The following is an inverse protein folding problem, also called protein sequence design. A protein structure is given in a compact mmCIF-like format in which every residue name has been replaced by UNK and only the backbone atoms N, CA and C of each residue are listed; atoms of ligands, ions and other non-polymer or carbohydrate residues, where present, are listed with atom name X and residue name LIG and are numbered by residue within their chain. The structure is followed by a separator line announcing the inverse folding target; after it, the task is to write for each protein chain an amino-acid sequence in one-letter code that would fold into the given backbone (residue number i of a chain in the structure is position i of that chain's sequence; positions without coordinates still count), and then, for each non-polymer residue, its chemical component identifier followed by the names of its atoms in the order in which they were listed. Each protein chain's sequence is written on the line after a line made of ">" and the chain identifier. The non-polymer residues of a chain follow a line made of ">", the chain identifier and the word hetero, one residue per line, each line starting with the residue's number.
data_IF_622713420950
#
_entry.id   IF_622713420950
#
_cell.length_a   1.000
_cell.length_b   1.000
_cell.length_c   1.000
_cell.angle_alpha   90.00
_cell.angle_beta   90.00
_cell.angle_gamma   90.00
#
_symmetry.space_group_name_H-M   'P 1'
#
loop_
_entity.id
_entity.type
_entity.pdbx_description
1 polymer ?
#
# COMPACT_ATOMS: atom_id res chain seq x y z
N UNK A 1 1.49 2.91 -29.89
CA UNK A 1 0.15 2.88 -29.24
C UNK A 1 0.00 1.44 -29.02
N UNK A 2 0.46 0.76 -28.01
CA UNK A 2 0.23 -0.72 -27.62
C UNK A 2 -1.24 -1.50 -27.82
N UNK A 3 -1.57 -1.89 -28.32
CA UNK A 3 -3.57 -2.59 -28.45
C UNK A 3 -3.15 -3.38 -27.48
N UNK A 4 -3.68 -3.90 -26.20
CA UNK A 4 -3.37 -4.56 -25.03
C UNK A 4 -4.48 -5.79 -25.49
N UNK A 5 -4.59 -7.21 -25.98
CA UNK A 5 -5.54 -7.94 -25.96
C UNK A 5 -5.00 -8.66 -24.61
N UNK A 6 -6.20 -9.54 -24.03
CA UNK A 6 -6.47 -9.97 -22.89
C UNK A 6 -5.35 -11.28 -22.86
N UNK A 7 -4.80 -11.67 -21.62
CA UNK A 7 -3.72 -12.67 -21.52
C UNK A 7 -3.76 -13.65 -22.83
N UNK A 8 -2.78 -13.49 -23.52
CA UNK A 8 -2.19 -14.23 -24.55
C UNK A 8 -0.93 -15.21 -24.18
N UNK A 9 -1.29 -16.45 -23.76
CA UNK A 9 -0.66 -17.54 -23.53
C UNK A 9 0.27 -17.68 -24.81
N UNK A 10 1.59 -17.84 -24.88
CA UNK A 10 2.09 -18.45 -26.20
C UNK A 10 2.27 -19.73 -26.02
N UNK A 11 2.43 -20.98 -26.67
CA UNK A 11 2.93 -21.91 -25.99
C UNK A 11 3.82 -22.50 -26.62
N UNK A 12 5.25 -22.79 -25.51
CA UNK A 12 6.19 -23.63 -25.97
C UNK A 12 7.05 -24.86 -25.40
N UNK A 13 8.11 -25.52 -26.00
CA UNK A 13 8.09 -26.91 -25.46
C UNK A 13 9.29 -26.75 -24.12
N UNK A 14 8.99 -27.69 -23.30
CA UNK A 14 9.75 -27.89 -22.47
C UNK A 14 11.23 -28.99 -22.69
N UNK A 15 12.09 -29.28 -22.25
CA UNK A 15 13.31 -30.04 -22.50
C UNK A 15 12.85 -31.79 -22.42
N UNK A 16 11.72 -32.01 -22.12
CA UNK A 16 10.84 -33.06 -22.40
C UNK A 16 9.90 -32.98 -23.72
N UNK A 17 9.40 -32.28 -24.27
CA UNK A 17 8.54 -31.99 -25.47
C UNK A 17 7.19 -31.85 -24.90
N UNK A 18 7.33 -31.17 -23.91
CA UNK A 18 5.87 -30.67 -23.18
C UNK A 18 4.92 -29.50 -23.40
N UNK A 19 4.20 -29.15 -23.60
CA UNK A 19 3.44 -28.22 -24.04
C UNK A 19 3.80 -27.18 -22.69
N UNK A 20 4.56 -26.06 -22.65
CA UNK A 20 4.59 -24.45 -21.19
C UNK A 20 3.68 -23.76 -21.61
N UNK A 21 3.52 -22.49 -21.07
CA UNK A 21 2.56 -21.55 -21.20
C UNK A 21 3.35 -20.62 -21.11
N UNK A 22 4.12 -20.28 -21.93
CA UNK A 22 5.25 -18.99 -21.86
C UNK A 22 3.79 -17.57 -21.77
N UNK A 23 4.54 -16.82 -20.87
CA UNK A 23 3.13 -15.45 -21.00
C UNK A 23 4.25 -14.53 -22.04
N UNK A 24 2.85 -13.53 -22.26
CA UNK A 24 3.51 -12.38 -23.18
C UNK A 24 3.55 -11.72 -22.29
N UNK A 25 4.99 -10.76 -22.19
CA UNK A 25 5.16 -9.27 -21.08
C UNK A 25 3.99 -8.21 -21.03
N UNK A 26 3.51 -7.81 -21.83
CA UNK A 26 3.07 -6.68 -22.21
C UNK A 26 1.62 -7.21 -21.32
N UNK A 27 1.04 -8.75 -21.79
CA UNK A 27 -0.32 -8.98 -20.59
C UNK A 27 -0.21 -9.59 -19.52
N UNK A 28 1.38 -9.75 -19.35
CA UNK A 28 1.75 -10.10 -18.12
C UNK A 28 1.53 -8.87 -16.94
N UNK A 29 2.49 -7.72 -17.19
CA UNK A 29 2.27 -6.43 -16.79
C UNK A 29 0.58 -5.72 -16.35
N UNK A 30 -0.38 -6.03 -17.73
CA UNK A 30 -1.40 -5.80 -17.16
C UNK A 30 -2.72 -7.02 -16.09
N UNK A 31 -1.91 -8.06 -15.90
CA UNK A 31 -2.44 -9.18 -14.97
C UNK A 31 -1.82 -8.57 -14.04
N UNK A 32 -0.83 -8.37 -13.75
CA UNK A 32 -0.25 -7.88 -11.87
C UNK A 32 -0.89 -6.69 -11.83
N UNK A 33 -0.69 -5.64 -12.64
CA UNK A 33 -1.57 -4.39 -12.54
C UNK A 33 -3.07 -4.72 -12.35
N UNK A 34 -4.21 -5.26 -12.67
CA UNK A 34 -5.09 -5.68 -12.04
C UNK A 34 -5.29 -6.48 -10.03
N UNK A 35 -4.51 -7.79 -10.10
CA UNK A 35 -4.01 -7.83 -8.86
C UNK A 35 -3.94 -6.90 -7.99
N UNK A 36 -3.27 -6.33 -8.05
CA UNK A 36 -2.68 -5.03 -7.16
C UNK A 36 -3.51 -3.67 -7.14
N UNK A 37 -4.57 -3.47 -8.22
CA UNK A 37 -5.44 -2.06 -8.25
C UNK A 37 -6.74 -2.97 -7.62
N UNK A 38 -6.99 -4.32 -7.92
CA UNK A 38 -8.20 -4.83 -6.90
C UNK A 38 -7.77 -4.65 -5.34
N UNK A 39 -6.41 -4.90 -4.88
CA UNK A 39 -6.75 -4.58 -3.69
C UNK A 39 -6.05 -3.05 -2.70
N UNK A 40 -6.05 -2.47 -3.79
CA UNK A 40 -6.36 -0.65 -3.31
C UNK A 40 -7.89 -0.71 -2.83
N UNK A 41 -7.58 0.15 -1.66
CA UNK A 41 -8.78 0.85 -1.08
C UNK A 41 -9.82 1.19 -1.53
N UNK A 42 -11.23 0.68 -1.38
CA UNK A 42 -12.39 1.41 -2.54
C UNK A 42 -12.21 0.77 -3.42
N UNK A 43 -11.46 -0.41 -4.28
CA UNK A 43 -11.33 -0.93 -5.28
C UNK A 43 -12.36 -1.62 -5.83
N UNK A 44 -13.35 -2.00 -6.44
CA UNK A 44 -14.36 -3.44 -6.57
C UNK A 44 -13.96 -4.12 -8.46
N UNK A 45 -14.55 -4.81 -8.45
CA UNK A 45 -13.92 -5.46 -10.03
C UNK A 45 -14.48 -4.85 -10.80
N UNK A 46 -15.93 -4.07 -10.15
CA UNK A 46 -16.34 -2.95 -11.82
C UNK A 46 -15.43 -1.75 -11.83
N UNK A 47 -14.43 -1.28 -10.86
CA UNK A 47 -13.69 -0.07 -11.00
C UNK A 47 -12.22 -1.08 -11.73
N UNK A 48 -12.04 -2.29 -11.20
CA UNK A 48 -10.63 -2.46 -11.89
C UNK A 48 -11.16 -2.64 -13.81
N UNK A 49 -12.22 -2.76 -13.83
CA UNK A 49 -12.62 -3.39 -15.28
C UNK A 49 -12.78 -2.09 -16.34
N UNK A 50 -13.40 -0.82 -15.30
CA UNK A 50 -13.09 0.45 -15.75
C UNK A 50 -11.98 1.07 -16.07
N UNK A 51 -10.79 0.48 -15.16
CA UNK A 51 -9.01 1.06 -15.43
C UNK A 51 -8.91 0.39 -16.64
N UNK A 52 -9.22 -0.83 -16.67
CA UNK A 52 -8.63 -1.78 -17.64
C UNK A 52 -8.77 -1.21 -19.18
N UNK A 53 -10.26 -0.74 -19.32
CA UNK A 53 -10.80 -0.26 -20.64
C UNK A 53 -10.36 0.81 -20.63
N UNK A 54 -9.91 2.13 -19.83
CA UNK A 54 -9.33 3.36 -20.16
C UNK A 54 -7.90 3.10 -20.32
N UNK A 55 -7.01 1.76 -19.85
CA UNK A 55 -5.82 1.08 -20.89
C UNK A 55 -5.64 0.91 -21.73
N UNK A 56 -7.13 0.84 -23.19
CA UNK A 56 -7.22 -0.25 -24.03
C UNK A 56 -6.81 -1.61 -24.05
N UNK A 57 -7.32 -2.21 -22.68
CA UNK A 57 -7.15 -3.59 -22.69
C UNK A 57 -8.20 -3.94 -23.12
N UNK A 58 -8.27 -4.79 -24.59
CA UNK A 58 -9.81 -5.40 -24.60
C UNK A 58 -9.56 -6.84 -25.03
N UNK A 59 -10.47 -7.93 -25.32
CA UNK A 59 -10.45 -9.40 -25.15
C UNK A 59 -10.09 -9.45 -26.49
N UNK A 60 -10.37 -10.72 -26.84
CA UNK A 60 -9.67 -11.74 -28.08
C UNK A 60 -10.34 -11.62 -29.10
N UNK A 61 -11.43 -10.94 -29.27
CA UNK A 61 -12.57 -10.34 -30.28
C UNK A 61 -12.19 -8.95 -30.52
N UNK A 62 -11.55 -8.42 -29.79
CA UNK A 62 -11.58 -6.78 -29.34
C UNK A 62 -12.35 -6.30 -28.63
N UNK A 63 -13.42 -6.85 -28.33
CA UNK A 63 -14.66 -5.82 -27.49
C UNK A 63 -13.28 -6.12 -26.00
N UNK A 64 -14.47 -4.20 -25.24
CA UNK A 64 -13.87 -3.96 -24.25
C UNK A 64 -13.76 -5.49 -23.05
N UNK A 65 -13.22 -5.42 -22.12
CA UNK A 65 -12.89 -6.52 -20.89
C UNK A 65 -14.17 -6.09 -20.32
N UNK A 66 -15.35 -7.27 -19.84
CA UNK A 66 -16.24 -7.22 -19.34
C UNK A 66 -15.95 -7.75 -17.72
N UNK A 67 -16.33 -7.17 -16.44
CA UNK A 67 -16.39 -7.54 -15.18
C UNK A 67 -16.17 -9.02 -14.99
N UNK A 68 -16.98 -9.64 -15.66
CA UNK A 68 -16.81 -11.46 -15.61
C UNK A 68 -15.30 -12.09 -16.22
N UNK A 69 -14.77 -11.26 -16.90
CA UNK A 69 -13.71 -11.91 -17.23
C UNK A 69 -12.67 -11.15 -16.13
N UNK A 70 -12.44 -10.20 -16.05
CA UNK A 70 -12.06 -9.85 -14.63
C UNK A 70 -11.95 -10.44 -13.37
N UNK A 71 -13.21 -11.13 -12.79
CA UNK A 71 -13.40 -11.82 -11.76
C UNK A 71 -12.81 -13.34 -12.12
N UNK A 72 -12.77 -13.85 -13.25
CA UNK A 72 -12.12 -15.35 -13.54
C UNK A 72 -10.76 -14.67 -13.46
N UNK A 73 -9.85 -14.09 -13.71
CA UNK A 73 -8.76 -14.39 -13.79
C UNK A 73 -8.13 -13.50 -12.54
N UNK A 74 -9.14 -13.00 -11.18
CA UNK A 74 -8.55 -12.84 -10.24
C UNK A 74 -8.99 -13.74 -9.35
N UNK A 75 -9.20 -14.82 -9.68
CA UNK A 75 -10.28 -16.25 -9.22
C UNK A 75 -8.83 -17.33 -9.18
N UNK A 76 -8.07 -17.39 -10.53
CA UNK A 76 -7.25 -18.28 -11.60
C UNK A 76 -6.15 -18.36 -10.67
N UNK A 77 -5.73 -19.32 -9.88
CA UNK A 77 -4.81 -19.78 -9.40
C UNK A 77 -3.27 -20.12 -9.99
N UNK A 78 -4.26 -20.42 -11.60
CA UNK A 78 -2.97 -19.88 -13.07
C UNK A 78 -2.12 -19.24 -12.82
N UNK A 79 -2.21 -18.18 -12.15
CA UNK A 79 -1.48 -16.72 -11.93
C UNK A 79 -0.19 -16.95 -10.35
N UNK A 80 -0.44 -17.89 -9.94
CA UNK A 80 0.58 -18.21 -8.98
C UNK A 80 1.00 -19.74 -9.16
N UNK A 81 1.05 -20.06 -10.34
CA UNK A 81 1.82 -21.36 -11.02
C UNK A 81 1.13 -22.47 -10.45
N UNK A 82 -0.16 -22.66 -10.21
CA UNK A 82 -1.24 -23.56 -9.83
C UNK A 82 -1.85 -23.90 -10.76
N UNK A 83 -2.16 -25.10 -11.50
CA UNK A 83 -2.80 -25.88 -12.05
C UNK A 83 -4.28 -26.58 -11.71
N UNK A 84 -5.58 -26.31 -12.32
CA UNK A 84 -6.91 -27.11 -11.38
C UNK A 84 -7.44 -27.60 -12.62
N UNK A 85 -7.45 -28.89 -12.11
CA UNK A 85 -7.36 -30.06 -13.27
C UNK A 85 -8.85 -31.03 -12.51
N UNK A 86 -9.60 -31.44 -12.65
CA UNK A 86 -10.79 -32.35 -12.07
C UNK A 86 -11.16 -32.00 -10.73
N UNK A 87 -11.08 -30.79 -10.56
CA UNK A 87 -11.05 -30.18 -9.29
C UNK A 87 -9.99 -30.41 -8.06
N UNK A 88 -8.66 -31.06 -8.43
CA UNK A 88 -7.40 -30.54 -7.76
C UNK A 88 -6.56 -30.37 -8.14
N UNK A 89 -6.09 -29.41 -6.97
CA UNK A 89 -5.03 -28.41 -7.03
C UNK A 89 -3.75 -29.04 -7.48
N UNK A 90 -2.90 -28.91 -8.91
CA UNK A 90 -1.37 -29.44 -9.39
C UNK A 90 -0.21 -28.31 -9.58
N UNK A 91 0.79 -28.38 -8.99
CA UNK A 91 1.77 -27.52 -9.02
C UNK A 91 1.97 -27.70 -10.45
N UNK A 92 2.07 -26.49 -11.24
CA UNK A 92 2.33 -26.20 -12.72
C UNK A 92 3.51 -25.93 -13.22
N UNK A 93 4.04 -26.16 -14.29
CA UNK A 93 5.32 -25.75 -14.91
C UNK A 93 5.50 -24.64 -15.24
N UNK A 94 4.08 -23.71 -15.10
CA UNK A 94 4.79 -21.59 -15.65
C UNK A 94 5.23 -21.55 -14.76
N UNK A 95 5.90 -20.09 -15.00
CA UNK A 95 6.45 -19.03 -14.24
C UNK A 95 4.95 -18.42 -13.41
N UNK A 96 5.29 -17.81 -11.82
CA UNK A 96 4.25 -17.32 -11.56
C UNK A 96 4.37 -16.03 -12.01
N UNK A 97 3.02 -15.41 -12.40
CA UNK A 97 3.23 -13.73 -12.67
C UNK A 97 2.94 -13.09 -11.71
N UNK A 98 2.22 -13.71 -10.04
CA UNK A 98 1.72 -12.50 -9.43
C UNK A 98 2.36 -13.75 -7.84
N UNK A 99 2.43 -13.17 -7.16
CA UNK A 99 3.33 -13.62 -5.88
C UNK A 99 1.72 -14.28 -4.96
N UNK A 100 2.03 -15.38 -4.70
CA UNK A 100 1.12 -16.25 -3.62
C UNK A 100 0.40 -15.57 -2.41
N UNK A 101 1.47 -14.80 -2.03
CA UNK A 101 0.28 -13.48 -0.65
C UNK A 101 -0.27 -12.70 -1.20
N UNK A 102 -0.03 -12.10 -2.47
CA UNK A 102 -1.01 -11.36 -3.71
C UNK A 102 -2.33 -11.95 -3.93
N UNK A 103 -2.09 -12.84 -4.56
CA UNK A 103 -3.23 -14.05 -4.78
C UNK A 103 -4.38 -13.91 -3.22
N UNK A 104 -3.25 -14.69 -1.98
CA UNK A 104 -4.34 -14.68 -1.23
C UNK A 104 -5.14 -13.66 -0.57
N UNK A 105 -4.68 -12.76 -0.75
CA UNK A 105 -4.78 -11.26 0.06
C UNK A 105 -5.83 -10.87 -1.13
N UNK A 106 -6.20 -11.64 -2.34
CA UNK A 106 -7.00 -11.26 -3.46
C UNK A 106 -8.54 -12.05 -3.27
N UNK A 107 -8.15 -13.20 -2.84
CA UNK A 107 -9.01 -14.51 -2.29
C UNK A 107 -9.98 -14.07 -0.89
N UNK A 108 -9.05 -13.40 -0.17
CA UNK A 108 -9.65 -13.02 1.20
C UNK A 108 -10.56 -11.69 0.94
N UNK A 109 -10.08 -11.23 0.34
CA UNK A 109 -11.03 -10.12 -0.23
C UNK A 109 -12.11 -10.51 -0.88
N UNK A 110 -11.73 -11.36 -2.13
CA UNK A 110 -13.29 -11.89 -2.82
C UNK A 110 -14.38 -12.70 -2.06
N UNK A 111 -13.66 -13.38 -1.09
CA UNK A 111 -14.54 -14.57 -0.08
C UNK A 111 -14.98 -14.32 1.15
N UNK A 112 -14.55 -12.45 1.59
CA UNK A 112 -14.96 -12.21 2.55
C UNK A 112 -16.41 -11.57 2.12
N UNK A 113 -17.25 -11.36 3.17
CA UNK A 113 -18.59 -11.10 3.21
C UNK A 113 -18.70 -9.78 2.24
N UNK A 114 -19.55 -10.35 1.04
CA UNK A 114 -19.90 -9.11 -0.56
C UNK A 114 -19.83 -7.76 0.86
N UNK A 115 -18.87 -7.05 0.57
CA UNK A 115 -18.72 -5.44 0.58
C UNK A 115 -20.76 -5.16 0.34
N UNK A 116 -21.56 -4.74 0.83
CA UNK A 116 -23.12 -4.25 0.51
C UNK A 116 -23.13 -3.27 -0.50
N UNK A 117 -23.35 -3.71 -1.22
CA UNK A 117 -23.37 -2.89 -2.68
C UNK A 117 -23.39 -1.35 -2.45
N UNK A 118 -22.42 -0.55 -1.93
CA UNK A 118 -22.30 0.55 -1.66
C UNK A 118 -23.24 1.56 -2.56
N UNK A 119 -24.10 1.18 -2.28
CA UNK A 119 -25.02 3.12 -2.58
C UNK A 119 -23.84 4.00 -2.80
N UNK A 120 -24.02 4.46 -3.79
CA UNK A 120 -22.90 5.56 -3.51
C UNK A 120 -23.59 6.77 -2.75
N UNK A 121 -23.39 6.56 -1.46
CA UNK A 121 -23.58 7.72 -0.20
C UNK A 121 -22.28 8.04 0.13
N UNK A 122 -21.37 8.69 -0.93
CA UNK A 122 -19.93 8.46 -0.96
C UNK A 122 -20.18 9.74 -0.47
N UNK A 123 -20.61 10.68 1.02
CA UNK A 123 -19.83 11.53 1.57
C UNK A 123 -18.47 11.63 1.98
N UNK A 124 -18.07 12.83 1.60
CA UNK A 124 -16.26 12.81 1.86
C UNK A 124 -15.98 12.91 3.39
N UNK A 125 -17.18 12.79 4.18
CA UNK A 125 -16.82 12.85 5.67
C UNK A 125 -17.03 11.11 5.77
N UNK A 126 -17.74 10.21 5.05
CA UNK A 126 -17.57 9.04 5.89
C UNK A 126 -16.20 8.28 6.47
N UNK A 127 -16.53 7.62 7.16
CA UNK A 127 -15.25 7.17 7.76
C UNK A 127 -14.33 8.31 8.99
N UNK A 128 -14.62 9.61 8.65
CA UNK A 128 -13.66 10.78 9.01
C UNK A 128 -14.59 11.22 10.42
N UNK A 129 -15.87 11.44 10.95
CA UNK A 129 -15.98 12.03 11.76
C UNK A 129 -16.65 10.93 12.81
N UNK A 130 -16.48 11.65 13.68
CA UNK A 130 -16.29 10.38 15.39
C UNK A 130 -17.19 11.65 16.10
N UNK A 131 -18.37 10.70 16.98
CA UNK A 131 -18.96 11.44 17.84
C UNK A 131 -17.83 12.23 19.26
N UNK A 132 -17.90 13.15 19.82
CA UNK A 132 -16.88 13.61 20.97
C UNK A 132 -16.99 12.99 21.96
N UNK A 133 -18.94 12.49 22.20
CA UNK A 133 -18.96 11.66 23.47
C UNK A 133 -18.75 10.23 24.22
N UNK A 134 -19.15 9.73 22.64
CA UNK A 134 -18.94 7.88 22.75
C UNK A 134 -17.44 7.13 21.68
N UNK A 135 -17.13 8.77 21.02
CA UNK A 135 -15.93 7.89 19.85
C UNK A 135 -16.46 7.28 18.81
N UNK A 136 -17.70 6.88 19.05
CA UNK A 136 -18.49 6.03 17.33
C UNK A 136 -18.61 7.04 16.60
N UNK A 137 -18.13 6.42 15.35
CA UNK A 137 -18.32 6.54 14.03
C UNK A 137 -19.36 7.26 13.61
N UNK A 138 -19.51 9.05 12.79
CA UNK A 138 -21.15 8.70 12.37
C UNK A 138 -21.14 8.48 11.12
N UNK A 139 -22.62 8.12 10.85
CA UNK A 139 -23.09 7.50 9.71
C UNK A 139 -23.82 8.62 9.31
N UNK A 140 -23.76 8.56 7.92
CA UNK A 140 -24.06 9.89 6.86
C UNK A 140 -25.17 9.08 6.27
N UNK A 141 -26.73 9.97 6.11
CA UNK A 141 -27.38 10.07 5.75
C UNK A 141 -28.56 10.97 4.57
N UNK A 142 -28.41 10.43 3.13
CA UNK A 142 -29.11 11.49 2.67
C UNK A 142 -30.96 11.96 2.58
N UNK A 143 -31.28 13.33 3.08
CA UNK A 143 -32.19 13.47 3.15
C UNK A 143 -32.46 14.78 2.22
N UNK A 144 -33.76 14.48 1.54
CA UNK A 144 -33.84 15.68 0.63
C UNK A 144 -32.69 16.48 0.11
N UNK A 145 -32.12 15.37 -0.75
CA UNK A 145 -30.25 16.37 -1.51
C UNK A 145 -29.67 16.87 -0.54
N UNK A 146 -29.93 16.40 0.81
CA UNK A 146 -28.32 17.34 1.45
C UNK A 146 -28.49 15.69 2.75
N UNK A 147 -26.86 15.59 2.95
CA UNK A 147 -26.55 14.67 4.10
C UNK A 147 -26.51 15.03 5.17
N UNK A 148 -26.88 14.28 6.36
CA UNK A 148 -27.00 14.47 7.21
C UNK A 148 -26.25 13.14 8.24
N UNK A 149 -25.41 13.48 9.15
CA UNK A 149 -24.86 12.83 9.73
C UNK A 149 -25.58 12.62 11.25
N UNK A 150 -25.51 11.03 12.30
CA UNK A 150 -25.75 10.87 13.41
C UNK A 150 -24.72 9.78 13.78
N UNK A 151 -24.80 9.87 15.43
CA UNK A 151 -23.89 9.13 16.05
C UNK A 151 -24.81 7.60 16.58
N UNK A 152 -23.72 6.77 16.04
CA UNK A 152 -24.65 5.11 16.60
C UNK A 152 -25.41 4.94 17.36
N UNK A 153 -25.09 5.91 18.20
CA UNK A 153 -26.08 5.67 19.86
C UNK A 153 -25.71 4.46 20.23
N UNK A 154 -24.00 4.23 20.49
CA UNK A 154 -23.58 2.76 20.82
C UNK A 154 -23.93 2.87 22.15
N UNK A 155 -23.15 4.04 23.25
CA UNK A 155 -23.60 4.90 24.45
C UNK A 155 -25.04 5.34 24.87
N UNK A 156 -25.32 5.36 25.79
CA UNK A 156 -26.51 5.46 26.99
C UNK A 156 -26.68 6.73 26.63
N UNK A 157 -25.55 7.51 27.41
CA UNK A 157 -25.25 9.28 27.18
C UNK A 157 -26.05 9.40 25.83
N UNK A 158 -25.14 8.51 24.76
CA UNK A 158 -25.70 9.17 23.27
C UNK A 158 -27.30 9.14 22.40
N UNK A 159 -28.12 8.26 23.56
CA UNK A 159 -29.60 7.92 23.71
C UNK A 159 -30.76 9.00 23.94
N UNK A 160 -30.14 10.20 24.70
CA UNK A 160 -30.91 11.62 24.37
C UNK A 160 -31.27 11.82 23.10
N UNK A 161 -32.58 12.60 23.04
CA UNK A 161 -32.75 13.23 22.01
C UNK A 161 -32.52 14.35 21.45
N UNK A 162 -31.63 14.89 22.57
CA UNK A 162 -30.53 15.51 22.35
C UNK A 162 -29.55 15.57 21.54
N UNK A 163 -29.00 14.36 20.86
CA UNK A 163 -28.00 14.12 19.76
C UNK A 163 -28.73 14.09 18.31
N UNK A 164 -28.49 15.36 18.17
CA UNK A 164 -29.32 16.50 16.87
C UNK A 164 -28.43 15.28 16.01
N UNK A 165 -29.00 15.58 14.78
CA UNK A 165 -28.12 15.49 13.54
C UNK A 165 -27.14 16.40 12.94
N UNK A 166 -25.73 16.10 12.34
CA UNK A 166 -25.05 17.19 12.25
C UNK A 166 -25.17 17.56 10.65
N UNK A 167 -25.19 18.24 9.65
CA UNK A 167 -25.13 18.52 8.29
C UNK A 167 -24.09 18.65 8.01
N UNK A 168 -23.58 17.77 6.81
CA UNK A 168 -22.97 17.71 6.21
C UNK A 168 -21.41 19.48 5.74
N UNK A 169 -22.67 20.19 5.47
CA UNK A 169 -21.94 21.89 4.39
C UNK A 169 -21.67 22.33 6.04
N UNK A 170 -22.29 22.25 7.55
CA UNK A 170 -21.50 22.42 8.90
C UNK A 170 -19.94 22.13 8.88
N UNK A 171 -19.91 20.70 8.42
CA UNK A 171 -18.60 20.00 8.65
C UNK A 171 -17.50 20.78 8.03
N UNK A 172 -18.29 20.26 6.59
CA UNK A 172 -17.52 20.96 5.37
C UNK A 172 -16.71 22.40 5.54
N UNK A 173 -17.80 23.08 6.10
CA UNK A 173 -17.19 24.62 6.42
C UNK A 173 -16.38 24.82 7.09
N UNK A 174 -15.74 23.97 8.73
CA UNK A 174 -15.15 24.17 9.94
C UNK A 174 -14.12 23.10 9.53
N UNK A 175 -13.83 22.20 8.39
CA UNK A 175 -12.68 21.75 8.07
C UNK A 175 -12.08 22.75 7.17
N UNK A 176 -12.58 23.58 6.21
CA UNK A 176 -12.18 24.93 5.31
C UNK A 176 -11.53 25.38 5.91
N UNK A 177 -12.13 26.36 7.23
CA UNK A 177 -11.54 27.03 8.93
C UNK A 177 -10.73 26.72 9.01
N UNK A 178 -10.06 25.34 9.54
CA UNK A 178 -8.95 24.62 9.84
C UNK A 178 -7.97 24.40 8.66
N UNK A 179 -8.47 24.19 7.62
CA UNK A 179 -7.68 24.31 6.42
C UNK A 179 -6.75 25.21 6.27
N UNK A 180 -7.67 26.51 6.25
CA UNK A 180 -6.85 27.67 5.91
C UNK A 180 -5.91 28.31 6.98
N UNK A 181 -6.25 27.70 8.17
CA UNK A 181 -5.48 28.25 9.58
C UNK A 181 -4.30 27.58 9.61
N UNK A 182 -4.20 26.44 9.24
CA UNK A 182 -2.92 25.49 8.86
C UNK A 182 -1.77 26.37 7.76
N UNK A 183 -1.92 27.23 6.41
CA UNK A 183 -1.35 27.96 5.88
C UNK A 183 0.08 29.18 7.02
N UNK A 184 0.72 28.43 6.29
CA UNK A 184 1.99 29.41 6.49
C UNK A 184 1.52 31.03 6.26
N UNK A 185 1.83 31.99 6.97
CA UNK A 185 1.24 33.24 6.56
C UNK A 185 3.18 33.77 5.20
N UNK A 186 4.02 33.22 5.71
CA UNK A 186 5.29 33.50 4.98
C UNK A 186 5.58 32.78 4.37
N UNK A 187 5.65 32.64 2.93
CA UNK A 187 6.25 31.88 2.24
C UNK A 187 7.80 31.51 1.57
N UNK A 188 8.84 32.63 2.22
CA UNK A 188 10.02 32.02 2.60
C UNK A 188 10.82 31.59 3.95
N UNK A 189 9.75 31.30 4.43
CA UNK A 189 9.91 30.32 5.96
C UNK A 189 9.65 28.93 5.29
N UNK A 190 8.80 29.09 4.70
CA UNK A 190 7.89 27.79 3.93
C UNK A 190 9.19 26.74 3.61
N UNK A 191 9.58 27.78 2.24
CA UNK A 191 10.40 27.31 1.49
C UNK A 191 11.76 27.17 2.41
N UNK A 192 12.31 27.90 3.09
CA UNK A 192 13.50 27.38 4.20
C UNK A 192 13.04 26.17 4.67
N UNK A 193 12.14 25.90 5.32
CA UNK A 193 11.79 24.42 6.26
C UNK A 193 11.57 23.23 5.37
N UNK A 194 11.08 23.57 4.12
CA UNK A 194 11.18 22.38 2.89
C UNK A 194 12.51 21.86 2.75
N UNK A 195 13.08 22.86 2.47
CA UNK A 195 14.71 22.60 1.78
C UNK A 195 15.17 22.46 3.09
N UNK A 196 15.26 22.98 4.14
CA UNK A 196 16.20 22.33 5.47
C UNK A 196 15.65 20.49 5.29
N UNK A 197 13.99 20.67 5.52
CA UNK A 197 13.94 19.09 5.52
C UNK A 197 13.85 18.08 4.93
N UNK A 198 14.31 18.42 3.55
CA UNK A 198 14.75 17.76 2.40
C UNK A 198 16.07 17.53 2.76
N UNK A 199 17.09 18.38 3.19
CA UNK A 199 18.33 18.74 3.00
C UNK A 199 18.61 17.14 4.24
N UNK A 200 18.25 16.81 5.48
CA UNK A 200 17.76 16.84 6.58
C UNK A 200 17.68 14.71 6.23
N UNK A 201 17.11 14.91 5.21
CA UNK A 201 16.52 13.13 4.54
C UNK A 201 17.68 13.39 3.31
N UNK A 202 18.50 13.73 2.89
CA UNK A 202 19.16 13.48 2.21
C UNK A 202 20.71 12.65 2.67
N UNK A 203 21.15 13.58 4.03
CA UNK A 203 22.45 13.77 4.64
C UNK A 203 22.38 12.80 5.64
N UNK A 204 20.58 11.95 6.07
CA UNK A 204 20.09 10.64 6.82
C UNK A 204 20.53 9.65 5.60
N UNK A 205 19.86 9.91 4.41
CA UNK A 205 20.08 8.44 3.20
C UNK A 205 21.70 8.19 2.49
N UNK A 206 22.67 9.67 3.12
CA UNK A 206 24.45 9.57 3.16
C UNK A 206 24.68 8.93 3.95
N UNK A 207 24.51 9.14 5.12
CA UNK A 207 25.11 8.64 6.19
C UNK A 207 24.62 7.05 6.64
N UNK A 208 23.48 7.02 5.49
CA UNK A 208 22.96 5.68 5.97
C UNK A 208 23.40 4.53 4.80
N UNK A 209 23.89 5.08 3.89
CA UNK A 209 24.51 4.36 2.31
C UNK A 209 25.94 4.29 3.35
N UNK A 210 26.50 4.98 2.95
CA UNK A 210 27.78 5.08 4.32
C UNK A 210 28.19 3.95 4.96
N UNK A 211 27.26 3.73 6.21
CA UNK A 211 27.33 3.17 7.11
C UNK A 211 26.95 1.28 6.52
N UNK A 212 26.08 1.32 5.79
CA UNK A 212 25.67 0.00 5.01
C UNK A 212 26.64 -0.34 3.99
N UNK A 213 27.26 0.55 3.60
CA UNK A 213 28.83 0.15 2.72
C UNK A 213 30.07 -0.16 3.54
N UNK A 214 30.01 -0.07 4.52
CA UNK A 214 31.46 -0.10 5.51
C UNK A 214 30.80 -1.41 6.26
N UNK A 215 30.15 -1.51 6.70
CA UNK A 215 29.16 -2.97 7.28
C UNK A 215 29.45 -3.96 6.35
N UNK A 216 29.16 -4.23 4.99
CA UNK A 216 29.35 -4.91 3.99
C UNK A 216 30.72 -5.32 3.49
N UNK A 217 31.70 -4.18 3.57
CA UNK A 217 33.06 -4.20 3.45
C UNK A 217 33.71 -5.06 4.41
N UNK A 218 33.23 -4.73 6.12
CA UNK A 218 33.68 -5.88 6.60
C UNK A 218 33.32 -7.02 7.04
N UNK A 219 31.95 -7.54 6.38
CA UNK A 219 31.48 -9.13 6.03
C UNK A 219 31.89 -9.48 5.15
N UNK A 220 32.68 -8.80 4.19
CA UNK A 220 33.40 -9.40 3.09
C UNK A 220 34.83 -9.65 3.42
N UNK A 221 35.35 -8.72 4.33
CA UNK A 221 36.72 -9.09 4.97
C UNK A 221 36.46 -10.17 5.53
N UNK A 222 35.65 -10.50 6.42
CA UNK A 222 35.70 -11.71 7.82
C UNK A 222 35.58 -12.89 6.69
N UNK A 223 34.89 -12.85 5.74
CA UNK A 223 34.66 -13.83 4.53
C UNK A 223 36.04 -14.27 3.92
N UNK A 224 36.55 -13.65 3.56
CA UNK A 224 37.90 -13.64 3.23
C UNK A 224 38.69 -14.48 4.33
N UNK A 225 38.69 -13.66 5.53
CA UNK A 225 39.86 -14.51 6.66
C UNK A 225 38.98 -15.74 6.72
N UNK A 226 38.13 -15.90 7.17
CA UNK A 226 37.51 -17.76 7.34
C UNK A 226 37.98 -18.16 6.12
N UNK A 227 37.85 -18.16 4.82
CA UNK A 227 38.23 -18.82 3.54
C UNK A 227 39.88 -19.12 3.95
N UNK A 228 40.69 -17.68 3.73
CA UNK A 228 41.87 -17.70 4.25
C UNK A 228 42.38 -19.08 5.28
N UNK A 229 41.61 -19.10 6.62
CA UNK A 229 41.46 -19.89 7.63
C UNK A 229 41.94 -21.26 6.97
N UNK A 230 40.12 -21.87 6.13
CA UNK A 230 40.43 -22.99 5.78
C UNK A 230 41.14 -23.57 5.02
N UNK A 231 41.65 -23.02 3.93
CA UNK A 231 43.07 -23.03 3.21
C UNK A 231 44.37 -23.69 4.41
N UNK A 232 44.59 -22.52 5.23
CA UNK A 232 45.78 -23.08 6.07
C UNK A 232 44.85 -24.00 6.99
N UNK A 233 44.21 -24.54 7.05
CA UNK A 233 43.58 -25.79 7.54
C UNK A 233 43.41 -27.00 6.94
N UNK A 234 43.31 -26.97 5.41
CA UNK A 234 43.51 -28.06 4.27
C UNK A 234 45.35 -28.07 4.47
N UNK A 235 45.92 -27.24 4.15
CA UNK A 235 47.56 -27.37 4.23
C UNK A 235 47.98 -27.95 5.52
N UNK A 236 47.42 -28.26 6.58
CA UNK A 236 47.86 -28.60 7.65
C UNK A 236 48.70 -27.59 8.87
N UNK A 237 48.76 -26.50 8.57
CA UNK A 237 49.66 -25.22 9.42
C UNK A 237 48.34 -24.97 10.44
N UNK A 238 46.94 -25.19 10.80
CA UNK A 238 46.71 -25.13 11.74
C UNK A 238 45.72 -26.51 12.62
N UNK A 239 45.18 -26.50 13.94
CA UNK A 239 44.37 -27.74 14.08
C UNK A 239 43.01 -27.31 13.88
N UNK A 240 42.39 -28.54 14.11
CA UNK A 240 41.01 -28.70 14.35
C UNK A 240 40.37 -27.77 15.12
N UNK A 241 40.53 -27.82 16.39
CA UNK A 241 40.27 -27.17 17.06
C UNK A 241 39.87 -25.41 17.40
N UNK A 242 41.46 -25.11 16.63
CA UNK A 242 41.50 -23.91 15.99
C UNK A 242 40.96 -23.21 15.13
N UNK A 243 40.85 -23.47 13.78
CA UNK A 243 39.70 -23.98 13.00
C UNK A 243 38.27 -23.37 13.61
N UNK A 244 38.24 -24.10 14.42
CA UNK A 244 36.41 -24.40 14.68
C UNK A 244 35.84 -23.65 15.46
N UNK A 245 37.53 -23.10 16.55
CA UNK A 245 36.87 -22.01 17.42
C UNK A 245 36.87 -20.39 16.64
N UNK A 246 37.52 -20.28 15.65
CA UNK A 246 37.83 -19.08 14.44
C UNK A 246 36.59 -19.02 13.56
N UNK A 247 36.55 -20.29 12.84
CA UNK A 247 35.17 -20.07 12.46
C UNK A 247 33.85 -19.64 12.82
N UNK A 248 33.57 -20.63 14.19
CA UNK A 248 32.30 -20.26 14.57
C UNK A 248 32.50 -18.41 15.06
N UNK A 249 33.52 -17.98 15.91
CA UNK A 249 33.84 -16.62 15.84
C UNK A 249 33.31 -15.55 14.91
N UNK A 250 33.85 -15.89 13.79
CA UNK A 250 33.56 -15.53 12.42
C UNK A 250 31.99 -15.42 12.10
N UNK A 251 31.53 -16.81 12.07
CA UNK A 251 29.96 -16.53 11.82
C UNK A 251 28.81 -15.51 12.59
N UNK A 252 30.06 -15.64 13.76
CA UNK A 252 28.96 -15.41 14.89
C UNK A 252 29.06 -13.23 14.57
N UNK A 253 30.31 -13.56 14.68
CA UNK A 253 30.53 -11.63 14.05
C UNK A 253 29.52 -11.29 12.47
N UNK A 254 29.59 -12.39 11.57
CA UNK A 254 29.20 -11.98 10.50
C UNK A 254 27.26 -11.66 10.79
N UNK A 255 26.85 -12.64 11.60
CA UNK A 255 25.71 -13.07 11.80
C UNK A 255 25.20 -11.62 12.36
N UNK A 256 25.63 -11.34 13.49
CA UNK A 256 25.11 -10.04 14.26
C UNK A 256 25.39 -8.51 13.53
N UNK A 257 26.60 -8.47 12.60
CA UNK A 257 26.71 -7.24 11.57
C UNK A 257 25.57 -7.76 10.52
N UNK A 258 25.02 -8.27 10.31
CA UNK A 258 23.70 -8.78 9.08
C UNK A 258 22.50 -8.44 9.89
N UNK A 259 22.39 -8.75 11.51
CA UNK A 259 20.80 -8.33 12.16
C UNK A 259 20.82 -6.79 12.57
N UNK A 260 22.45 -6.12 12.84
CA UNK A 260 22.29 -4.98 12.67
C UNK A 260 21.85 -4.02 11.24
N UNK A 261 22.42 -4.59 10.21
CA UNK A 261 21.82 -3.99 9.04
C UNK A 261 20.33 -4.10 8.72
N UNK A 262 20.20 -5.38 9.28
CA UNK A 262 18.17 -5.60 8.67
C UNK A 262 17.65 -4.79 10.10
N UNK A 263 18.02 -4.39 10.54
CA UNK A 263 17.80 -3.30 11.81
C UNK A 263 17.75 -1.97 11.71
N UNK A 264 18.61 -1.56 10.64
CA UNK A 264 18.80 -0.02 10.00
C UNK A 264 17.46 0.50 9.20
N UNK A 265 16.74 0.97 10.27
CA UNK A 265 15.25 1.20 10.18
C UNK A 265 15.09 2.35 9.13
N UNK A 266 14.57 1.62 8.25
CA UNK A 266 14.19 2.57 6.84
C UNK A 266 12.55 3.31 7.38
N UNK A 267 12.32 3.25 8.60
CA UNK A 267 11.39 4.36 8.94
C UNK A 267 11.56 5.47 9.24
N UNK A 268 13.35 5.80 9.90
CA UNK A 268 13.68 7.47 9.91
C UNK A 268 13.46 8.17 8.35
N UNK A 269 13.99 8.05 7.98
CA UNK A 269 13.91 8.65 6.11
C UNK A 269 12.68 8.68 5.56
N UNK A 270 11.91 7.42 5.61
CA UNK A 270 10.22 7.26 5.39
C UNK A 270 9.30 8.37 6.36
N UNK A 271 9.49 8.30 7.61
CA UNK A 271 8.79 9.36 8.54
C UNK A 271 9.36 10.57 8.03
N UNK A 272 10.17 11.22 7.96
CA UNK A 272 11.27 12.48 7.40
C UNK A 272 10.25 13.03 6.13
N UNK A 273 10.26 12.33 5.14
CA UNK A 273 9.81 12.43 3.99
C UNK A 273 8.06 12.49 3.87
N UNK A 274 7.78 11.44 4.74
CA UNK A 274 6.21 11.91 5.24
C UNK A 274 5.70 13.24 5.85
N UNK A 275 6.75 13.59 6.59
CA UNK A 275 6.50 14.88 7.17
C UNK A 275 6.70 16.10 6.01
N UNK A 276 7.94 16.08 4.93
CA UNK A 276 7.52 17.10 3.99
C UNK A 276 6.46 16.82 3.40
N UNK A 277 5.84 15.83 3.07
CA UNK A 277 4.21 15.92 1.87
C UNK A 277 3.46 16.01 3.13
N UNK A 278 3.40 15.79 4.06
CA UNK A 278 2.27 16.35 4.94
C UNK A 278 2.16 17.88 5.11
N UNK A 279 3.44 18.40 5.21
CA UNK A 279 3.90 19.75 5.10
C UNK A 279 3.33 20.70 4.00
N UNK A 280 3.73 20.13 2.74
CA UNK A 280 3.28 20.08 1.55
C UNK A 280 1.62 20.22 1.45
N UNK A 281 1.43 19.21 1.62
CA UNK A 281 -0.24 19.05 1.39
C UNK A 281 -1.10 20.04 2.63
N UNK A 282 -0.58 20.40 4.16
CA UNK A 282 -1.36 21.32 4.50
C UNK A 282 -1.21 22.85 4.04
N UNK A 283 -0.35 22.96 2.84
CA UNK A 283 -0.38 24.60 2.34
C UNK A 283 -0.69 24.51 1.68
N UNK A 284 -1.29 23.01 0.84
CA UNK A 284 -2.02 23.61 -0.66
C UNK A 284 -3.41 23.24 -0.45
N UNK A 285 -3.87 22.32 0.47
CA UNK A 285 -4.94 21.62 0.57
C UNK A 285 -6.37 22.47 0.53
N UNK A 286 -6.26 24.26 1.05
CA UNK A 286 -7.14 24.85 1.08
C UNK A 286 -7.21 25.67 0.02
N UNK A 287 -6.92 25.47 -0.81
CA UNK A 287 -6.56 26.28 -2.45
C UNK A 287 -7.55 24.89 -3.33
N UNK A 288 -7.28 24.10 -3.09
CA UNK A 288 -8.24 23.12 -4.14
C UNK A 288 -9.21 21.79 -3.76
N UNK A 289 -9.42 22.12 -1.82
CA UNK A 289 -10.37 21.23 -1.17
C UNK A 289 -11.40 20.84 -2.30
N UNK A 290 -12.37 22.37 -2.22
CA UNK A 290 -13.75 22.50 -3.07
C UNK A 290 -13.54 21.73 -4.06
N UNK A 291 -12.51 21.12 -5.27
CA UNK A 291 -12.35 20.87 -6.51
C UNK A 291 -12.02 19.90 -6.80
N UNK A 292 -11.80 19.04 -5.62
CA UNK A 292 -11.50 17.23 -4.96
C UNK A 292 -13.18 16.64 -5.24
N UNK A 293 -12.64 15.38 -5.79
CA UNK A 293 -13.78 14.32 -5.57
C UNK A 293 -13.72 13.83 -3.82
N UNK A 294 -15.18 13.31 -3.77
CA UNK A 294 -14.95 12.91 -2.30
C UNK A 294 -14.12 11.74 -1.56
N UNK A 295 -13.79 11.26 -2.90
CA UNK A 295 -12.51 10.43 -2.22
C UNK A 295 -11.41 11.11 -1.66
N UNK A 296 -10.91 11.91 -2.96
CA UNK A 296 -9.74 13.05 -2.56
C UNK A 296 -10.18 13.96 -1.32
N UNK A 297 -11.40 14.62 -1.33
CA UNK A 297 -11.23 15.06 0.07
C UNK A 297 -11.86 14.34 0.96
N UNK A 298 -11.67 13.17 1.39
CA UNK A 298 -11.66 12.01 2.35
C UNK A 298 -10.30 11.66 2.94
N UNK A 299 -9.63 11.73 1.76
CA UNK A 299 -7.37 11.32 1.75
C UNK A 299 -7.45 12.55 2.71
N UNK A 300 -7.31 13.42 1.98
CA UNK A 300 -7.11 14.93 2.62
C UNK A 300 -7.12 15.04 4.28
N UNK A 301 -8.49 14.86 4.54
CA UNK A 301 -8.83 15.02 6.22
C UNK A 301 -8.46 13.63 6.62
N UNK A 302 -8.09 12.47 6.50
CA UNK A 302 -7.77 11.26 7.09
C UNK A 302 -5.90 11.50 7.45
N UNK A 303 -5.24 11.95 6.36
CA UNK A 303 -3.93 12.73 6.72
C UNK A 303 -3.57 13.36 7.38
N UNK A 304 -4.43 14.90 7.12
CA UNK A 304 -4.08 16.22 8.06
C UNK A 304 -4.39 15.88 9.05
N UNK A 305 -5.97 15.67 9.72
CA UNK A 305 -6.49 15.78 10.89
C UNK A 305 -6.47 14.49 11.32
N UNK A 306 -6.27 14.62 12.88
CA UNK A 306 -6.42 13.06 13.68
C UNK A 306 -7.57 12.63 13.62
N UNK A 307 -8.91 13.62 14.68
CA UNK A 307 -9.99 13.39 15.08
C UNK A 307 -10.65 14.72 14.41
N UNK A 308 -12.19 14.29 13.33
CA UNK A 308 -12.70 15.22 13.51
C UNK A 308 -14.07 14.90 14.54
N UNK A 309 -14.17 15.90 15.16
CA UNK A 309 -15.32 15.24 16.09
C UNK A 309 -16.61 16.15 15.97
N UNK A 310 -17.49 15.47 16.33
CA UNK A 310 -19.33 16.47 16.40
C UNK A 310 -19.87 16.63 18.23
N UNK A 311 -20.37 17.55 18.24
CA UNK A 311 -20.76 17.67 19.58
C UNK A 311 -21.89 18.94 19.54
N UNK A 312 -23.26 18.45 19.68
CA UNK A 312 -24.31 18.92 20.24
C UNK A 312 -24.67 20.54 19.00
N UNK A 313 -24.66 20.18 17.37
CA UNK A 313 -24.35 20.87 16.66
C UNK A 313 -22.93 21.57 16.34
N UNK A 314 -21.95 21.32 16.97
CA UNK A 314 -20.71 22.18 17.03
C UNK A 314 -19.58 21.01 16.68
N UNK A 315 -18.84 21.61 15.41
CA UNK A 315 -17.60 20.46 15.05
C UNK A 315 -16.42 21.06 14.88
N UNK A 316 -15.59 20.05 16.33
CA UNK A 316 -14.34 20.26 16.70
C UNK A 316 -13.29 19.48 15.61
N UNK A 317 -12.27 19.78 14.70
CA UNK A 317 -11.47 19.70 14.04
C UNK A 317 -9.93 19.35 14.80
#
# INVERSE_FOLDING_TARGET
>A
MATGSSPRWVYDRDDHGKRIHVPNPATMNSVRAMFELYLKPGQSIESVAAKMREIGLTTRNGRPIPESHVHKILLNPFYIGINRFNGQEYPGAQTPIVRREVWEAVQDKLHGKRPKKQVRHNVSLKGVVTCATCGSQVSWQLQKGRYYGACQRRDERCKNRKYKYIREDVVQEAVKQELERLLCPSQSILEWVVESMQSDVEKAADNRAEVEQNTKARIERIKSMDEALYDDKLAGVITQERYETKHESFMGEIKTLELAMASFDSTVTERKRRGIYMLELSQRAAKYYDEKDDDEKRQILIELFENIMFKNDAVSV
#
